data_IF_333046189149
#
_entry.id   IF_333046189149
#
_cell.length_a   1.000
_cell.length_b   1.000
_cell.length_c   1.000
_cell.angle_alpha   90.00
_cell.angle_beta   90.00
_cell.angle_gamma   90.00
#
_symmetry.space_group_name_H-M   'P 1'
#
loop_
_entity.id
_entity.type
_entity.pdbx_description
1 polymer ?
#
# COMPACT_ATOMS: atom_id res chain seq x y z
N UNK A 1 -2.09 24.19 9.21
CA UNK A 1 -2.92 24.16 8.52
C UNK A 1 -3.47 25.32 7.44
N UNK A 2 -3.48 26.22 8.09
CA UNK A 2 -4.32 27.55 7.75
C UNK A 2 -3.69 27.83 6.17
N UNK A 3 -2.41 27.52 6.07
CA UNK A 3 -1.86 27.79 4.38
C UNK A 3 -2.72 27.29 3.48
N UNK A 4 -3.22 25.53 4.06
CA UNK A 4 -3.30 24.52 2.82
C UNK A 4 -5.34 24.99 2.43
N UNK A 5 -5.65 25.64 3.68
CA UNK A 5 -7.30 26.04 3.41
C UNK A 5 -7.61 26.46 2.12
N UNK A 6 -6.92 27.42 1.39
CA UNK A 6 -7.43 27.93 0.06
C UNK A 6 -7.17 26.73 -0.93
N UNK A 7 -6.36 25.87 -0.45
CA UNK A 7 -5.90 24.98 -1.85
C UNK A 7 -7.36 23.89 -2.08
N UNK A 8 -7.71 23.60 -2.99
CA UNK A 8 -9.13 23.57 -3.82
C UNK A 8 -9.13 21.77 -3.92
N UNK A 9 -7.67 21.04 -3.71
CA UNK A 9 -7.78 19.62 -3.52
C UNK A 9 -7.32 18.87 -2.12
N UNK A 10 -6.43 20.28 -1.39
CA UNK A 10 -5.95 19.93 -0.04
C UNK A 10 -6.92 20.13 0.41
N UNK A 11 -7.91 21.27 1.12
CA UNK A 11 -8.86 21.35 1.67
C UNK A 11 -9.48 20.07 2.37
N UNK A 12 -9.96 19.35 1.10
CA UNK A 12 -10.72 17.72 1.24
C UNK A 12 -10.38 17.32 2.48
N UNK A 13 -8.73 17.48 2.82
CA UNK A 13 -7.86 15.98 2.90
C UNK A 13 -7.67 16.70 5.14
N UNK A 14 -7.16 18.02 4.73
CA UNK A 14 -7.17 18.94 6.34
C UNK A 14 -7.35 18.44 7.32
N UNK A 15 -8.89 18.00 7.18
CA UNK A 15 -9.95 17.76 8.80
C UNK A 15 -9.58 16.40 9.34
N UNK A 16 -8.52 15.42 8.29
CA UNK A 16 -8.14 13.99 8.79
C UNK A 16 -7.30 14.41 10.27
N UNK A 17 -6.42 15.17 10.27
CA UNK A 17 -5.15 15.53 10.97
C UNK A 17 -5.07 16.90 11.62
N UNK A 18 -5.88 17.89 11.09
CA UNK A 18 -5.86 19.35 11.63
C UNK A 18 -6.11 19.80 13.23
N UNK A 19 -6.62 18.58 13.52
CA UNK A 19 -7.16 19.01 15.20
C UNK A 19 -6.21 17.81 15.78
N UNK A 20 -5.28 16.78 15.49
CA UNK A 20 -4.20 16.40 16.61
C UNK A 20 -3.45 16.90 16.98
N UNK A 21 -2.46 16.60 18.01
CA UNK A 21 -1.67 17.00 19.40
C UNK A 21 -0.64 16.61 18.60
N UNK A 22 -0.40 15.95 17.42
CA UNK A 22 0.60 15.24 16.49
C UNK A 22 0.56 14.89 15.56
N UNK A 23 1.28 15.43 14.17
CA UNK A 23 1.22 14.95 12.93
C UNK A 23 2.01 13.85 12.54
N UNK A 24 1.85 12.77 12.21
CA UNK A 24 2.76 11.95 10.78
C UNK A 24 3.14 12.38 9.72
N UNK A 25 4.77 12.16 10.36
CA UNK A 25 6.21 12.44 9.30
C UNK A 25 6.88 11.90 8.79
N UNK A 26 6.93 11.24 7.85
CA UNK A 26 8.02 10.16 7.01
C UNK A 26 9.51 11.40 6.90
N UNK A 27 10.33 10.70 7.57
CA UNK A 27 11.82 11.51 7.60
C UNK A 27 12.58 10.40 6.53
N UNK A 28 13.85 10.79 6.30
CA UNK A 28 14.64 10.01 5.63
C UNK A 28 15.78 10.30 7.30
N UNK A 29 17.49 9.59 6.45
CA UNK A 29 18.07 9.48 7.49
C UNK A 29 18.88 10.76 7.80
N UNK A 30 18.76 12.16 6.98
CA UNK A 30 19.44 13.14 7.08
C UNK A 30 18.26 14.18 7.42
N UNK A 31 16.90 13.14 8.05
CA UNK A 31 16.09 14.37 8.36
C UNK A 31 15.18 15.00 7.49
N UNK A 32 15.04 14.78 6.11
CA UNK A 32 14.90 15.39 4.99
C UNK A 32 12.98 14.93 5.14
N UNK A 33 11.88 15.68 5.26
CA UNK A 33 10.74 15.45 5.14
C UNK A 33 10.30 14.62 3.98
N UNK A 34 9.92 13.65 3.41
CA UNK A 34 9.29 12.52 2.66
C UNK A 34 7.80 12.55 2.01
N UNK A 35 7.01 12.80 3.21
CA UNK A 35 5.57 13.10 3.18
C UNK A 35 5.38 13.34 5.09
N UNK A 36 4.21 14.17 4.42
CA UNK A 36 3.05 14.75 5.72
C UNK A 36 1.86 13.54 5.26
N UNK A 37 1.77 12.17 5.84
CA UNK A 37 0.34 11.69 5.55
C UNK A 37 -1.02 12.29 6.21
N UNK A 38 -2.06 12.11 5.85
CA UNK A 38 -2.46 11.71 4.23
C UNK A 38 -2.34 13.03 3.55
N UNK A 39 -1.67 14.03 3.82
CA UNK A 39 -2.13 15.58 3.22
C UNK A 39 -0.98 15.56 1.51
N UNK A 40 -0.41 15.90 2.38
CA UNK A 40 1.09 15.94 0.78
C UNK A 40 2.46 15.11 0.66
N UNK A 41 2.82 14.67 -0.22
CA UNK A 41 4.24 14.12 -0.23
C UNK A 41 5.87 15.57 -0.45
N UNK A 42 6.37 15.74 0.43
CA UNK A 42 7.43 16.06 -0.35
C UNK A 42 8.09 16.19 -1.71
N UNK A 43 8.56 17.56 -1.81
CA UNK A 43 8.84 17.65 -3.48
C UNK A 43 10.37 17.38 -3.77
N UNK A 44 11.15 17.04 -2.47
CA UNK A 44 12.41 16.60 -2.65
C UNK A 44 12.20 14.92 -2.82
N UNK A 45 10.90 13.69 -2.69
CA UNK A 45 10.69 12.76 -3.15
C UNK A 45 9.96 12.82 -4.33
N UNK A 46 9.70 13.48 -4.77
CA UNK A 46 8.68 13.53 -6.02
C UNK A 46 8.91 12.90 -7.40
N UNK A 47 8.21 11.62 -7.75
CA UNK A 47 8.58 10.79 -9.22
C UNK A 47 8.29 11.67 -10.56
N UNK A 48 9.22 11.55 -11.27
CA UNK A 48 9.15 12.00 -12.22
C UNK A 48 9.58 10.94 -13.65
N UNK A 49 9.78 11.40 -15.07
CA UNK A 49 10.17 10.09 -15.75
C UNK A 49 10.98 9.95 -15.75
N UNK A 50 11.91 11.09 -14.94
CA UNK A 50 12.98 10.29 -14.80
C UNK A 50 13.56 9.24 -13.98
N UNK A 51 12.50 9.22 -12.65
CA UNK A 51 12.86 8.40 -11.66
C UNK A 51 13.53 6.35 -11.75
N UNK A 52 14.10 6.03 -11.17
CA UNK A 52 14.27 4.55 -11.76
C UNK A 52 13.62 3.67 -10.60
N UNK A 53 14.02 3.88 -9.37
CA UNK A 53 13.70 3.34 -8.19
C UNK A 53 12.18 4.62 -7.57
N UNK A 54 11.74 3.40 -6.80
CA UNK A 54 10.31 4.15 -6.40
C UNK A 54 10.00 3.01 -4.71
N UNK A 55 10.32 3.69 -4.17
CA UNK A 55 9.98 3.61 -2.53
C UNK A 55 8.28 3.83 -2.61
N UNK A 56 7.72 3.31 -2.08
CA UNK A 56 6.32 3.00 -1.89
C UNK A 56 5.71 2.71 0.14
N UNK A 57 5.31 4.16 -0.13
CA UNK A 57 4.48 3.96 1.79
C UNK A 57 3.44 3.84 1.41
N UNK A 58 2.63 3.33 2.58
CA UNK A 58 1.17 3.26 2.78
C UNK A 58 0.99 3.43 4.10
N UNK A 59 0.77 4.41 4.84
CA UNK A 59 0.03 4.61 6.18
C UNK A 59 -1.19 5.30 6.13
N UNK A 60 -1.77 4.11 7.22
CA UNK A 60 -3.09 3.60 7.57
C UNK A 60 -3.71 3.78 8.94
N UNK A 61 -4.42 4.28 9.07
CA UNK A 61 -5.63 3.47 10.87
C UNK A 61 -5.89 1.97 10.61
N UNK A 62 -5.91 1.42 9.40
CA UNK A 62 -6.30 0.05 8.64
C UNK A 62 -5.36 -0.55 8.55
N UNK A 63 -4.24 -0.95 9.21
CA UNK A 63 -3.18 -2.37 8.58
C UNK A 63 -3.54 -3.16 7.43
N UNK A 64 -4.56 -4.00 7.84
CA UNK A 64 -4.83 -4.86 6.51
C UNK A 64 -5.48 -4.21 5.27
N UNK A 65 -6.08 -3.46 5.45
CA UNK A 65 -6.15 -2.08 4.10
C UNK A 65 -4.58 -1.88 2.99
N UNK A 66 -4.11 -1.18 4.21
CA UNK A 66 -2.64 -0.85 3.93
C UNK A 66 -1.85 -1.28 3.08
N UNK A 67 -2.01 -3.40 3.59
CA UNK A 67 -0.85 -4.16 2.94
C UNK A 67 -1.99 -4.72 1.72
N UNK A 68 -3.24 -4.80 1.38
CA UNK A 68 -4.03 -4.62 0.36
C UNK A 68 -3.39 -3.50 -0.45
N UNK A 69 -3.45 -2.31 -0.28
CA UNK A 69 -2.95 -0.99 -1.39
C UNK A 69 -1.96 -1.75 -1.51
N UNK A 70 -1.26 -1.53 -0.88
CA UNK A 70 0.55 -1.64 -0.43
C UNK A 70 0.55 -3.09 -2.05
N UNK A 71 0.66 -3.99 -1.48
CA UNK A 71 0.58 -4.99 -2.25
C UNK A 71 -0.41 -4.97 -3.95
N UNK A 72 -1.42 -4.31 -3.89
CA UNK A 72 -1.80 -3.97 -5.06
C UNK A 72 -1.15 -3.15 -5.98
N UNK A 73 -0.30 -2.24 -5.37
CA UNK A 73 0.37 -1.28 -6.38
C UNK A 73 1.38 -1.75 -6.70
N UNK A 74 2.48 -2.73 -6.04
CA UNK A 74 3.47 -2.88 -6.16
C UNK A 74 3.35 -4.21 -7.21
N UNK A 75 2.39 -5.06 -6.97
CA UNK A 75 1.99 -6.04 -8.13
C UNK A 75 1.81 -5.64 -9.46
N UNK A 76 1.01 -4.43 -9.48
CA UNK A 76 0.78 -3.73 -10.87
C UNK A 76 1.89 -2.96 -11.20
N UNK A 77 2.81 -2.84 -10.69
CA UNK A 77 3.57 -2.08 -11.14
C UNK A 77 5.10 -2.77 -11.49
N UNK A 78 5.02 -3.82 -10.70
CA UNK A 78 6.69 -4.37 -10.87
C UNK A 78 6.51 -5.41 -12.23
N UNK A 79 5.69 -5.63 -13.29
CA UNK A 79 5.22 -6.26 -14.69
C UNK A 79 6.16 -5.14 -15.38
N UNK A 80 6.88 -3.53 -14.97
CA UNK A 80 7.35 -2.53 -15.73
C UNK A 80 9.05 -2.61 -14.61
N UNK A 81 9.18 -3.26 -14.10
CA UNK A 81 10.60 -2.87 -13.10
C UNK A 81 11.51 -4.04 -14.15
N UNK A 82 12.67 -3.22 -14.43
CA UNK A 82 13.66 -3.71 -15.12
C UNK A 82 14.15 -5.15 -15.01
N UNK A 83 13.80 -5.71 -13.74
CA UNK A 83 13.27 -7.19 -13.70
C UNK A 83 11.99 -7.67 -13.10
N UNK A 84 11.22 -8.20 -14.43
CA UNK A 84 9.63 -8.13 -14.71
C UNK A 84 9.65 -8.93 -13.06
N UNK A 85 8.47 -8.62 -12.57
CA UNK A 85 7.54 -8.92 -10.95
C UNK A 85 8.92 -9.07 -10.32
N UNK A 86 9.55 -8.50 -10.18
CA UNK A 86 10.31 -8.89 -8.66
C UNK A 86 10.27 -7.02 -8.17
N UNK A 87 9.97 -7.47 -6.76
CA UNK A 87 9.54 -6.51 -5.49
C UNK A 87 10.72 -6.44 -4.27
N UNK A 88 11.26 -5.38 -4.36
CA UNK A 88 12.16 -5.37 -3.32
C UNK A 88 11.83 -5.12 -1.82
N UNK A 89 11.54 -6.23 -0.92
CA UNK A 89 11.47 -5.86 0.13
C UNK A 89 11.78 -4.68 1.31
N UNK A 90 11.02 -4.47 2.18
CA UNK A 90 11.61 -3.27 3.10
C UNK A 90 11.10 -3.91 4.35
N UNK A 91 12.22 -3.71 5.17
CA UNK A 91 11.81 -3.99 6.70
C UNK A 91 11.31 -2.84 7.46
N UNK A 92 10.00 -3.13 7.91
CA UNK A 92 9.39 -2.02 8.99
C UNK A 92 9.08 -2.56 10.34
N UNK A 93 9.98 -1.55 11.20
CA UNK A 93 10.28 -1.51 12.40
C UNK A 93 9.40 -0.86 12.89
N UNK A 94 8.21 -1.46 13.93
CA UNK A 94 7.01 -0.78 14.66
C UNK A 94 7.81 -0.04 15.85
N UNK A 95 6.90 0.61 16.89
CA UNK A 95 7.61 1.21 18.06
C UNK A 95 7.48 0.06 19.24
N UNK A 96 6.90 -0.91 18.47
CA UNK A 96 6.66 -1.92 19.93
C UNK A 96 8.26 -3.26 20.10
N UNK A 97 8.82 -2.34 19.12
CA UNK A 97 9.87 -3.22 18.40
C UNK A 97 10.08 -4.20 17.64
N UNK A 98 8.69 -4.94 17.39
CA UNK A 98 8.79 -5.81 16.14
C UNK A 98 8.68 -5.36 15.14
N UNK A 99 9.62 -6.01 14.39
CA UNK A 99 9.81 -5.83 12.89
C UNK A 99 9.18 -7.04 11.66
N UNK A 100 8.89 -6.78 10.12
CA UNK A 100 7.97 -7.19 9.42
C UNK A 100 8.37 -6.76 8.16
N UNK A 101 8.54 -7.86 7.22
CA UNK A 101 9.14 -7.43 6.16
C UNK A 101 7.61 -7.28 5.18
N UNK A 102 7.86 -6.35 4.18
CA UNK A 102 6.66 -5.60 3.28
C UNK A 102 7.42 -5.83 2.10
N UNK A 103 6.31 -5.95 0.82
CA UNK A 103 5.29 -6.42 0.86
C UNK A 103 5.40 -8.05 1.40
N UNK A 104 3.86 -8.35 2.06
CA UNK A 104 3.73 -10.05 1.95
C UNK A 104 2.84 -10.81 0.85
N UNK A 105 3.51 -10.66 0.24
CA UNK A 105 2.80 -11.70 -1.06
C UNK A 105 2.39 -13.21 -0.98
N UNK A 106 2.26 -13.37 0.32
CA UNK A 106 1.90 -14.75 0.81
C UNK A 106 0.89 -15.17 -0.28
N UNK A 107 0.80 -16.57 -0.28
CA UNK A 107 -0.38 -17.20 -1.23
C UNK A 107 -1.51 -17.42 -0.15
N UNK A 108 -2.28 -17.22 -0.19
CA UNK A 108 -3.88 -17.57 0.51
C UNK A 108 -4.50 -19.03 -0.13
N UNK A 109 -4.25 -20.36 0.83
CA UNK A 109 -4.44 -21.59 0.17
C UNK A 109 -5.78 -21.75 0.69
N UNK A 110 -7.27 -22.05 0.09
CA UNK A 110 -8.30 -22.16 0.37
C UNK A 110 -8.97 -23.68 -0.11
N UNK A 111 -9.19 -24.39 0.46
CA UNK A 111 -9.55 -25.86 -0.29
C UNK A 111 -11.36 -25.63 0.45
N UNK A 112 -11.85 -25.95 -0.94
CA UNK A 112 -13.47 -25.79 -1.31
C UNK A 112 -13.59 -27.46 -1.85
N UNK A 113 -15.15 -28.30 -1.58
CA UNK A 113 -15.62 -29.26 -2.44
C UNK A 113 -16.20 -28.88 -3.39
N UNK A 114 -16.19 -29.60 -4.47
CA UNK A 114 -16.53 -29.87 -5.81
C UNK A 114 -17.85 -29.76 -5.24
N UNK A 115 -18.41 -30.01 -4.91
CA UNK A 115 -19.94 -30.12 -4.82
C UNK A 115 -20.54 -28.72 -3.40
N UNK A 116 -19.72 -28.19 -3.06
CA UNK A 116 -19.96 -26.92 -2.79
C UNK A 116 -20.33 -26.09 -4.09
N UNK A 117 -19.12 -25.93 -5.07
CA UNK A 117 -19.00 -24.85 -5.94
C UNK A 117 -20.00 -25.75 -7.25
N UNK A 118 -20.30 -26.68 -7.25
CA UNK A 118 -21.41 -27.04 -8.21
C UNK A 118 -22.80 -26.85 -7.86
N UNK A 119 -23.33 -27.25 -6.65
CA UNK A 119 -24.37 -26.51 -5.72
C UNK A 119 -24.58 -25.12 -5.71
N UNK A 120 -23.59 -24.45 -5.24
CA UNK A 120 -23.67 -22.96 -5.52
C UNK A 120 -23.79 -22.30 -6.79
N UNK A 121 -23.60 -22.46 -7.45
CA UNK A 121 -23.89 -21.94 -9.15
C UNK A 121 -24.94 -22.97 -9.81
N UNK A 122 -25.10 -23.95 -9.36
CA UNK A 122 -25.99 -24.83 -10.19
C UNK A 122 -25.56 -25.64 -11.48
N UNK A 123 -24.48 -25.84 -11.55
CA UNK A 123 -23.85 -26.54 -12.26
C UNK A 123 -23.65 -28.14 -12.04
N UNK A 124 -22.88 -28.69 -12.58
CA UNK A 124 -22.75 -30.21 -12.66
C UNK A 124 -21.35 -30.48 -13.45
N UNK A 125 -20.45 -29.99 -13.09
CA UNK A 125 -19.17 -30.10 -13.48
C UNK A 125 -18.00 -31.02 -12.90
N UNK A 126 -16.89 -31.62 -13.47
CA UNK A 126 -15.86 -32.22 -13.00
C UNK A 126 -14.80 -31.60 -12.07
N UNK A 127 -14.43 -32.07 -11.57
CA UNK A 127 -12.93 -31.65 -10.74
C UNK A 127 -12.03 -30.98 -12.14
N UNK A 128 -11.71 -31.76 -13.15
CA UNK A 128 -11.07 -31.44 -13.93
C UNK A 128 -11.16 -29.89 -14.91
N UNK A 129 -12.60 -29.82 -14.85
CA UNK A 129 -13.11 -28.68 -15.55
C UNK A 129 -13.19 -27.73 -14.64
N UNK A 130 -12.93 -27.82 -13.38
CA UNK A 130 -12.60 -26.30 -12.40
C UNK A 130 -11.15 -26.44 -12.28
N UNK A 131 -10.13 -27.28 -11.92
CA UNK A 131 -9.04 -26.24 -12.01
C UNK A 131 -8.41 -25.94 -13.12
#
# INVERSE_FOLDING_TARGET
MEFYKSDLKLKKFLHIIENSLVFPIIYDSKRTVLSLPPIINGAHSAITLKTKNVLIECTATDLTKAKIVLNTMVTIFSAYCGKKYEVEPVEVIYSSGESFVYPDLSLYNMEVSLSYVNNSIGVALKAEEVL
#
